data_IF_644358189911
#
_entry.id   IF_644358189911
#
_cell.length_a   1.000
_cell.length_b   1.000
_cell.length_c   1.000
_cell.angle_alpha   90.00
_cell.angle_beta   90.00
_cell.angle_gamma   90.00
#
_symmetry.space_group_name_H-M   'P 1'
#
loop_
_entity.id
_entity.type
_entity.pdbx_description
1 polymer ?
#
# COMPACT_ATOMS: atom_id res chain seq x y z
N UNK A 1 -6.95 -5.95 16.14
CA UNK A 1 -5.08 -4.91 15.76
C UNK A 1 -4.25 -6.40 15.57
N UNK A 2 -4.36 -7.53 15.17
CA UNK A 2 -3.27 -8.97 14.80
C UNK A 2 -3.77 -8.94 13.48
N UNK A 3 -5.30 -8.76 13.40
CA UNK A 3 -5.34 -8.74 11.90
C UNK A 3 -4.68 -7.89 11.15
N UNK A 4 -5.09 -6.37 11.92
CA UNK A 4 -4.17 -5.51 10.82
C UNK A 4 -3.07 -5.91 10.51
N UNK A 5 -2.32 -6.20 11.42
CA UNK A 5 -0.80 -6.64 11.36
C UNK A 5 -0.76 -7.40 10.24
N UNK A 6 -1.08 -8.53 10.63
CA UNK A 6 -1.25 -9.55 9.41
C UNK A 6 -1.65 -9.12 8.26
N UNK A 7 -2.64 -7.82 8.04
CA UNK A 7 -2.75 -7.71 6.42
C UNK A 7 -1.81 -6.41 5.89
N UNK A 8 -1.07 -5.84 6.83
CA UNK A 8 -0.17 -5.07 6.78
C UNK A 8 1.07 -6.17 6.20
N UNK A 9 1.42 -6.89 6.84
CA UNK A 9 2.55 -8.11 6.44
C UNK A 9 2.13 -9.02 5.41
N UNK A 10 0.72 -9.20 5.07
CA UNK A 10 0.46 -9.70 3.57
C UNK A 10 0.61 -8.90 2.70
N UNK A 11 -0.17 -7.28 2.80
CA UNK A 11 0.41 -6.50 1.86
C UNK A 11 2.14 -6.26 1.66
N UNK A 12 2.69 -6.66 2.32
CA UNK A 12 4.39 -6.26 2.42
C UNK A 12 4.64 -7.71 1.19
N UNK A 13 4.08 -8.94 1.71
CA UNK A 13 4.98 -10.17 0.91
C UNK A 13 4.44 -10.23 -0.52
N UNK A 14 2.93 -9.94 -0.66
CA UNK A 14 2.54 -9.35 -1.94
C UNK A 14 3.42 -8.40 -2.64
N UNK A 15 3.57 -7.07 -2.11
CA UNK A 15 4.49 -6.12 -2.93
C UNK A 15 5.84 -7.47 -3.73
N UNK A 16 6.47 -7.97 -2.51
CA UNK A 16 7.87 -8.67 -2.63
C UNK A 16 7.68 -9.45 -3.78
N UNK A 17 6.74 -10.88 -3.71
CA UNK A 17 6.23 -11.15 -4.46
C UNK A 17 6.32 -11.06 -6.10
N UNK A 18 5.47 -9.63 -6.06
CA UNK A 18 5.10 -9.03 -7.18
C UNK A 18 6.89 -8.64 -7.97
N UNK A 19 7.85 -8.00 -6.86
CA UNK A 19 8.89 -7.13 -7.52
C UNK A 19 9.79 -8.61 -8.13
N UNK A 20 10.17 -9.92 -7.12
CA UNK A 20 10.66 -10.69 -7.70
C UNK A 20 10.14 -11.49 -9.58
N UNK A 21 8.40 -11.28 -9.28
CA UNK A 21 7.76 -11.92 -10.43
C UNK A 21 8.69 -11.41 -11.63
N UNK A 22 8.36 -9.87 -11.29
CA UNK A 22 9.09 -8.51 -12.30
C UNK A 22 10.68 -8.68 -12.68
N UNK A 23 11.63 -9.18 -11.74
CA UNK A 23 12.77 -9.21 -12.07
C UNK A 23 13.31 -10.77 -12.77
N UNK A 24 12.22 -11.87 -12.39
CA UNK A 24 12.83 -12.88 -13.46
C UNK A 24 12.04 -13.26 -15.07
N UNK A 25 10.92 -12.23 -15.12
CA UNK A 25 10.19 -12.28 -16.41
C UNK A 25 11.22 -10.92 -17.26
N UNK A 26 12.02 -9.97 -16.64
CA UNK A 26 12.51 -9.19 -17.64
C UNK A 26 13.53 -10.10 -18.24
N UNK A 27 14.16 -11.35 -17.77
CA UNK A 27 14.69 -12.20 -18.58
C UNK A 27 14.36 -13.42 -19.93
N UNK A 28 13.44 -13.16 -19.69
CA UNK A 28 12.73 -13.97 -21.08
C UNK A 28 11.38 -12.96 -21.76
N UNK A 29 11.69 -12.67 -22.93
CA UNK A 29 10.04 -12.15 -23.54
C UNK A 29 9.27 -11.88 -22.91
N UNK A 30 8.94 -10.83 -22.05
CA UNK A 30 8.30 -10.11 -21.43
C UNK A 30 6.69 -10.32 -22.33
N UNK A 31 6.05 -11.02 -21.72
CA UNK A 31 4.44 -10.94 -22.24
C UNK A 31 3.38 -9.68 -21.43
N UNK A 32 3.50 -9.02 -22.49
CA UNK A 32 2.90 -7.43 -21.85
C UNK A 32 1.43 -8.00 -21.14
N UNK A 33 0.57 -8.62 -21.65
CA UNK A 33 -0.51 -8.78 -21.08
C UNK A 33 -0.57 -9.46 -19.39
N UNK A 34 -0.02 -10.56 -19.76
CA UNK A 34 0.32 -11.48 -18.49
C UNK A 34 1.20 -10.89 -17.18
N UNK A 35 1.60 -9.63 -17.80
CA UNK A 35 2.72 -9.08 -16.91
C UNK A 35 1.34 -7.66 -16.22
N UNK A 36 0.97 -7.10 -16.94
CA UNK A 36 0.08 -6.45 -16.43
C UNK A 36 -1.33 -7.36 -15.55
N UNK A 37 -1.66 -8.24 -15.61
CA UNK A 37 -2.42 -9.07 -15.05
C UNK A 37 -2.34 -9.15 -13.68
N UNK A 38 -0.91 -9.60 -13.75
CA UNK A 38 -0.24 -9.88 -12.46
C UNK A 38 0.05 -8.60 -11.88
N UNK A 39 0.57 -7.30 -12.27
CA UNK A 39 0.92 -6.59 -11.78
C UNK A 39 -0.44 -5.80 -11.28
N UNK A 40 -1.67 -5.96 -11.91
CA UNK A 40 -2.89 -5.72 -11.20
C UNK A 40 -3.27 -6.86 -10.24
N UNK A 41 -3.20 -7.73 -10.07
CA UNK A 41 -3.51 -8.74 -8.98
C UNK A 41 -2.31 -8.81 -7.66
N UNK A 42 -1.68 -8.44 -7.87
CA UNK A 42 -0.70 -7.84 -7.00
C UNK A 42 -0.67 -6.68 -6.20
N UNK A 43 -1.05 -5.62 -6.94
CA UNK A 43 -1.71 -4.24 -6.41
C UNK A 43 -2.54 -3.75 -5.61
N UNK A 44 -3.56 -5.32 -5.79
CA UNK A 44 -5.27 -4.88 -4.72
C UNK A 44 -4.90 -5.24 -3.76
N UNK A 45 -4.26 -5.75 -2.96
CA UNK A 45 -3.72 -5.56 -1.31
C UNK A 45 -3.42 -4.22 -0.91
N UNK A 46 -2.35 -4.17 -2.09
CA UNK A 46 -1.88 -3.06 -1.29
C UNK A 46 -2.49 -1.41 -1.50
N UNK A 47 -3.21 -1.27 -2.34
CA UNK A 47 -4.58 -0.96 -2.63
C UNK A 47 -5.55 -0.60 -1.78
N UNK A 48 -6.30 -1.55 -0.91
CA UNK A 48 -6.74 -1.84 0.46
C UNK A 48 -6.38 -1.29 1.50
N UNK A 49 -4.83 -1.39 1.51
CA UNK A 49 -3.92 -0.74 2.63
C UNK A 49 -4.06 0.78 2.78
N UNK A 50 -3.73 1.46 1.61
CA UNK A 50 -3.72 2.50 0.82
C UNK A 50 -5.49 2.88 1.37
N UNK A 51 -6.21 2.57 1.05
CA UNK A 51 -7.36 3.15 0.99
C UNK A 51 -7.86 3.14 2.90
N UNK A 52 -7.51 2.02 3.82
CA UNK A 52 -7.66 2.11 4.77
C UNK A 52 -6.85 2.96 5.37
N UNK A 53 -5.67 3.83 5.00
CA UNK A 53 -4.31 4.64 5.87
C UNK A 53 -5.84 5.88 5.59
N UNK A 54 -5.75 5.84 4.66
CA UNK A 54 -6.17 7.33 4.45
C UNK A 54 -7.66 7.52 4.59
N UNK A 55 -8.70 6.59 4.27
CA UNK A 55 -9.65 6.50 5.02
C UNK A 55 -9.94 7.26 6.38
N UNK A 56 -9.00 6.11 7.15
CA UNK A 56 -8.53 6.65 9.16
C UNK A 56 -8.16 7.71 9.18
N UNK A 57 -7.11 8.86 8.46
CA UNK A 57 -6.83 9.26 8.20
C UNK A 57 -7.95 10.78 7.92
N UNK A 58 -8.26 10.80 7.27
CA UNK A 58 -9.65 11.65 6.62
C UNK A 58 -10.94 11.46 8.12
N UNK A 59 -11.10 10.49 8.34
CA UNK A 59 -12.27 10.02 9.64
C UNK A 59 -11.75 11.05 10.84
N UNK A 60 -9.83 10.96 10.98
CA UNK A 60 -9.37 12.15 12.09
C UNK A 60 -9.09 13.35 11.93
N UNK A 61 -9.06 13.69 10.29
CA UNK A 61 -9.18 15.27 10.40
C UNK A 61 -10.25 15.70 10.52
N UNK A 62 -11.27 14.98 10.55
CA UNK A 62 -12.96 15.76 10.47
C UNK A 62 -13.07 16.02 11.91
N UNK A 63 -12.64 14.78 12.49
CA UNK A 63 -12.77 14.76 14.21
C UNK A 63 -11.70 16.19 14.86
N UNK A 64 -10.50 16.23 14.26
CA UNK A 64 -10.23 17.37 14.73
C UNK A 64 -10.16 18.84 14.43
N UNK A 65 -10.85 18.50 13.12
CA UNK A 65 -11.40 19.89 12.23
C UNK A 65 -9.68 20.24 11.84
N UNK A 66 -8.91 19.70 11.57
CA UNK A 66 -7.73 19.48 10.32
C UNK A 66 -8.11 19.12 9.38
N UNK A 67 -7.36 20.16 8.19
CA UNK A 67 -6.78 19.93 6.85
C UNK A 67 -6.29 18.50 6.61
N UNK A 68 -6.53 18.22 5.42
CA UNK A 68 -5.33 16.66 4.84
C UNK A 68 -4.13 17.36 5.03
N UNK A 69 -3.78 18.05 4.42
CA UNK A 69 -2.07 18.62 4.92
C UNK A 69 -1.92 18.69 6.38
N UNK A 70 -2.47 18.94 7.18
CA UNK A 70 -2.01 19.53 8.74
C UNK A 70 -1.77 17.79 8.93
N UNK A 71 -2.95 17.20 8.64
CA UNK A 71 -2.58 15.48 9.20
C UNK A 71 -1.58 14.60 8.50
N UNK A 72 -1.11 14.88 7.59
CA UNK A 72 -0.12 14.68 6.79
C UNK A 72 1.09 15.10 7.31
N UNK A 73 1.39 16.27 8.01
CA UNK A 73 2.31 16.75 8.91
C UNK A 73 2.33 16.43 10.10
N UNK A 74 1.31 16.29 10.39
CA UNK A 74 1.39 15.07 12.17
C UNK A 74 1.87 14.00 12.24
N UNK A 75 1.60 13.12 10.97
CA UNK A 75 1.69 11.97 10.84
C UNK A 75 3.80 12.06 10.87
N UNK A 76 3.90 12.79 9.97
CA UNK A 76 5.67 12.92 9.46
C UNK A 76 5.90 13.30 11.08
N UNK A 77 5.41 13.95 11.64
CA UNK A 77 6.13 14.32 13.09
C UNK A 77 6.44 13.59 14.04
N UNK A 78 5.07 12.50 13.95
CA UNK A 78 4.84 11.59 14.96
C UNK A 78 6.49 10.49 14.52
N UNK A 79 6.72 10.10 13.48
CA UNK A 79 7.32 9.31 12.81
C UNK A 79 8.84 9.56 13.20
N UNK A 80 9.21 11.10 13.37
CA UNK A 80 10.38 11.75 13.58
C UNK A 80 10.69 11.82 15.30
N UNK A 81 9.97 11.50 16.26
CA UNK A 81 9.82 10.86 17.64
C UNK A 81 10.14 9.55 18.31
#
# INVERSE_FOLDING_TARGET
>A
MLDLLNFVALSGVFNVLFFWYASTKMKSKADPVKTLIVSFVFSIPLSFLLIGVYTTMLIYAAKTGASEDAMWEYMEQEELQ
#
